data_IF_583661088460
#
_entry.id   IF_583661088460
#
_cell.length_a   1.000
_cell.length_b   1.000
_cell.length_c   1.000
_cell.angle_alpha   90.00
_cell.angle_beta   90.00
_cell.angle_gamma   90.00
#
_symmetry.space_group_name_H-M   'P 1'
#
loop_
_entity.id
_entity.type
_entity.pdbx_description
1 polymer ?
#
# COMPACT_ATOMS: atom_id res chain seq x y z
N UNK A 1 -9.43 16.98 -13.50
CA UNK A 1 -9.64 15.40 -14.71
C UNK A 1 -8.66 14.92 -13.73
N UNK A 2 -9.16 13.40 -13.59
CA UNK A 2 -8.18 12.60 -12.82
C UNK A 2 -7.25 11.97 -13.81
N UNK A 3 -5.79 11.50 -13.63
CA UNK A 3 -4.94 11.18 -14.76
C UNK A 3 -4.46 9.69 -13.87
N UNK A 4 -5.23 8.26 -14.31
CA UNK A 4 -4.47 7.18 -13.25
C UNK A 4 -3.84 6.27 -14.90
N UNK A 5 -3.20 5.60 -14.55
CA UNK A 5 -2.52 5.11 -15.23
C UNK A 5 -1.67 3.61 -14.45
N UNK A 6 -1.37 2.97 -15.46
CA UNK A 6 -1.07 1.80 -15.13
C UNK A 6 0.18 1.70 -15.70
N UNK A 7 1.41 1.02 -14.63
CA UNK A 7 2.72 0.95 -15.05
C UNK A 7 3.47 0.20 -14.32
N UNK A 8 3.13 -1.26 -15.91
CA UNK A 8 3.39 -2.42 -15.64
C UNK A 8 5.19 -2.86 -15.77
N UNK A 9 5.70 -3.26 -15.29
CA UNK A 9 7.33 -2.63 -15.49
C UNK A 9 7.95 -4.99 -15.36
N UNK A 10 8.69 -5.11 -16.39
CA UNK A 10 9.82 -6.22 -16.51
C UNK A 10 10.93 -6.30 -16.03
N UNK A 11 11.50 -6.99 -14.69
CA UNK A 11 12.68 -6.83 -14.35
C UNK A 11 13.47 -8.06 -14.50
N UNK A 12 14.51 -7.58 -15.48
CA UNK A 12 15.66 -8.53 -15.53
C UNK A 12 15.83 -9.82 -14.38
N UNK A 13 16.14 -10.54 -14.88
CA UNK A 13 16.54 -11.72 -13.94
C UNK A 13 18.11 -11.74 -13.19
N UNK A 14 17.88 -11.30 -11.64
CA UNK A 14 19.51 -10.94 -10.56
C UNK A 14 19.49 -9.88 -10.30
N UNK A 15 18.11 -8.36 -10.42
CA UNK A 15 18.18 -7.50 -9.99
C UNK A 15 17.13 -7.37 -8.95
N UNK A 16 17.22 -6.78 -7.94
CA UNK A 16 16.38 -6.50 -6.49
C UNK A 16 15.05 -5.51 -7.03
N UNK A 17 14.03 -6.32 -7.40
CA UNK A 17 12.81 -5.57 -7.60
C UNK A 17 11.97 -4.91 -6.39
N UNK A 18 12.56 -5.05 -5.19
CA UNK A 18 11.70 -4.81 -4.37
C UNK A 18 12.46 -3.52 -4.01
N UNK A 19 13.82 -2.90 -3.87
CA UNK A 19 14.27 -1.68 -4.14
C UNK A 19 14.03 -0.98 -5.32
N UNK A 20 14.60 -1.83 -6.95
CA UNK A 20 13.77 -0.89 -7.60
C UNK A 20 12.39 -0.42 -7.47
N UNK A 21 11.44 -1.11 -6.85
CA UNK A 21 9.59 -0.34 -6.48
C UNK A 21 9.79 0.65 -5.55
N UNK A 22 10.92 0.44 -4.44
CA UNK A 22 10.91 1.82 -3.73
C UNK A 22 11.62 2.94 -3.90
N UNK A 23 12.62 2.68 -5.20
CA UNK A 23 13.24 3.77 -5.46
C UNK A 23 11.87 4.57 -6.83
N UNK A 24 11.58 3.94 -7.45
CA UNK A 24 10.26 4.15 -8.55
C UNK A 24 9.33 5.23 -7.80
N UNK A 25 8.42 4.76 -6.56
CA UNK A 25 7.59 5.14 -5.30
C UNK A 25 8.10 6.61 -5.06
N UNK A 26 9.56 6.71 -4.80
CA UNK A 26 10.09 8.07 -4.36
C UNK A 26 9.95 8.65 -5.37
N UNK A 27 10.39 8.31 -6.43
CA UNK A 27 10.08 9.57 -7.73
C UNK A 27 8.60 10.02 -7.95
N UNK A 28 7.82 9.15 -7.59
CA UNK A 28 6.18 9.13 -7.55
C UNK A 28 5.86 10.48 -6.51
N UNK A 29 6.18 9.94 -5.65
CA UNK A 29 6.06 11.02 -4.38
C UNK A 29 6.66 12.24 -4.73
N UNK A 30 7.99 12.74 -5.52
CA UNK A 30 8.83 13.91 -5.45
C UNK A 30 7.84 14.58 -6.75
N UNK A 31 7.02 13.90 -7.38
CA UNK A 31 6.27 14.24 -8.76
C UNK A 31 4.89 14.94 -7.79
N UNK A 32 4.41 14.16 -6.77
CA UNK A 32 3.07 14.39 -5.83
C UNK A 32 2.08 13.87 -6.79
N UNK A 33 2.56 12.79 -7.15
CA UNK A 33 1.69 11.66 -7.87
C UNK A 33 0.83 10.62 -6.18
N UNK A 34 -0.07 10.33 -6.60
CA UNK A 34 -1.07 9.53 -5.55
C UNK A 34 -0.76 7.87 -6.01
N UNK A 35 -0.79 7.13 -5.04
CA UNK A 35 -0.29 5.47 -5.23
C UNK A 35 -0.91 4.56 -4.08
N UNK A 36 -1.94 3.96 -3.99
CA UNK A 36 -2.72 3.20 -5.68
C UNK A 36 -3.96 4.64 -5.80
N UNK A 37 -3.57 4.08 -7.14
CA UNK A 37 -5.04 5.41 -7.31
C UNK A 37 -6.60 4.68 -7.45
N UNK A 38 -6.33 3.13 -7.84
CA UNK A 38 -7.67 2.53 -8.07
C UNK A 38 -7.26 0.77 -7.33
N UNK A 39 -6.37 0.10 -7.63
CA UNK A 39 -6.40 -1.15 -7.09
C UNK A 39 -6.43 -1.09 -5.50
N UNK A 40 -6.34 -0.33 -5.04
CA UNK A 40 -6.05 0.00 -3.61
C UNK A 40 -5.09 -0.81 -2.60
N UNK A 41 -5.29 -0.72 -1.27
CA UNK A 41 -3.85 -1.05 -0.78
C UNK A 41 -2.94 -1.77 -0.47
N UNK A 42 -4.53 -2.92 -0.37
CA UNK A 42 -3.63 -4.08 -0.28
C UNK A 42 -3.35 -4.81 0.84
N UNK A 43 -1.68 -5.38 0.53
CA UNK A 43 -1.23 -5.20 1.44
C UNK A 43 1.18 -4.86 1.31
N UNK A 44 0.78 -4.22 -0.25
CA UNK A 44 1.75 -3.55 -0.60
C UNK A 44 2.76 -2.01 -0.15
N UNK A 45 1.04 -1.69 0.06
CA UNK A 45 1.49 0.22 0.31
C UNK A 45 1.70 0.50 1.63
N UNK A 46 2.21 1.00 2.40
CA UNK A 46 2.20 0.69 3.65
C UNK A 46 2.11 2.80 3.82
N UNK A 47 3.24 3.59 2.75
CA UNK A 47 2.53 4.96 2.55
C UNK A 47 1.03 5.58 2.82
N UNK A 48 0.37 4.80 1.86
CA UNK A 48 -0.46 5.69 2.08
C UNK A 48 -1.98 4.86 2.96
N UNK A 49 -1.05 4.07 3.91
CA UNK A 49 -2.29 3.73 4.97
C UNK A 49 -2.40 4.97 5.73
N UNK A 50 -2.65 5.80 5.21
CA UNK A 50 -3.00 6.90 6.10
C UNK A 50 -3.90 6.49 7.70
N UNK A 51 -3.65 7.64 8.63
CA UNK A 51 -4.25 7.33 9.68
C UNK A 51 -5.80 7.38 9.28
N UNK A 52 -6.57 7.75 8.69
CA UNK A 52 -7.76 8.03 8.59
C UNK A 52 -8.25 6.16 7.79
N UNK A 53 -7.16 5.60 6.79
CA UNK A 53 -8.17 4.23 6.20
C UNK A 53 -7.36 3.40 7.75
N UNK A 54 -6.53 3.50 8.20
CA UNK A 54 -6.33 2.67 9.36
C UNK A 54 -7.72 2.81 10.10
N UNK A 55 -8.21 3.92 11.04
CA UNK A 55 -8.90 4.06 11.78
C UNK A 55 -10.45 3.69 10.99
N UNK A 56 -10.47 3.37 9.78
CA UNK A 56 -11.80 3.28 9.22
C UNK A 56 -11.49 1.28 9.50
N UNK A 57 -10.42 0.76 9.28
CA UNK A 57 -10.52 -0.48 8.96
C UNK A 57 -11.10 -1.17 10.40
N UNK A 58 -9.97 -0.41 11.76
CA UNK A 58 -10.37 -1.24 12.49
C UNK A 58 -12.03 -0.19 13.12
N UNK A 59 -12.60 0.48 12.87
CA UNK A 59 -13.92 0.77 13.13
C UNK A 59 -14.41 -0.62 12.53
N UNK A 60 -14.76 -0.75 11.10
CA UNK A 60 -15.12 -1.66 10.59
C UNK A 60 -15.35 -3.66 11.18
N UNK A 61 -13.29 -3.25 11.08
CA UNK A 61 -13.28 -5.18 12.11
C UNK A 61 -12.34 -4.65 13.21
N UNK A 62 -13.34 -4.58 14.24
CA UNK A 62 -12.24 -4.20 15.68
C UNK A 62 -11.87 -5.18 16.22
N UNK A 63 -11.62 -6.67 15.17
CA UNK A 63 -11.48 -7.94 16.11
C UNK A 63 -10.19 -7.86 15.03
N UNK A 64 -9.85 -7.63 13.55
CA UNK A 64 -9.21 -7.72 12.76
C UNK A 64 -8.57 -9.13 12.85
N UNK A 65 -10.03 -9.69 11.81
CA UNK A 65 -10.31 -11.03 11.39
C UNK A 65 -10.69 -11.14 9.95
N UNK A 66 -11.15 -10.44 9.55
CA UNK A 66 -11.15 -10.29 8.14
C UNK A 66 -10.03 -9.57 7.53
N UNK A 67 -9.88 -9.90 6.63
CA UNK A 67 -8.60 -9.72 5.37
C UNK A 67 -7.42 -8.89 6.29
N UNK A 68 -6.98 -9.46 7.32
CA UNK A 68 -5.81 -8.95 8.29
C UNK A 68 -4.57 -8.51 7.83
N UNK A 69 -4.63 -7.68 8.13
CA UNK A 69 -2.45 -7.05 7.94
C UNK A 69 -2.75 -6.19 6.08
N UNK A 70 -3.97 -5.43 5.97
CA UNK A 70 -4.04 -4.98 4.98
C UNK A 70 -3.27 -3.44 5.14
N UNK A 71 -2.47 -2.93 4.07
CA UNK A 71 -1.79 -1.68 4.07
C UNK A 71 -0.58 -1.75 5.28
N UNK A 72 0.23 -3.11 5.22
CA UNK A 72 1.25 -3.59 6.02
C UNK A 72 0.37 -2.97 7.81
N UNK A 73 -0.64 -3.15 8.06
CA UNK A 73 -1.15 -3.36 9.26
C UNK A 73 -0.66 -4.38 10.23
N UNK A 74 -1.14 -4.01 11.53
CA UNK A 74 -0.95 -5.74 12.55
C UNK A 74 -1.80 -6.94 11.77
N UNK A 75 -1.30 -8.18 11.38
CA UNK A 75 -1.50 -9.49 11.50
C UNK A 75 -2.44 -10.42 12.88
N UNK A 76 -2.55 -9.57 14.29
CA UNK A 76 -2.83 -10.15 14.85
C UNK A 76 -3.87 -9.78 15.81
N UNK A 77 -4.67 -10.28 16.06
CA UNK A 77 -5.97 -10.13 16.50
C UNK A 77 -6.36 -8.73 17.02
N UNK A 78 -7.50 -8.31 16.80
CA UNK A 78 -7.71 -7.07 18.33
C UNK A 78 -6.34 -6.28 17.86
N UNK A 79 -5.84 -6.01 16.39
CA UNK A 79 -4.87 -5.37 16.35
C UNK A 79 -3.32 -4.92 17.13
N UNK A 80 -3.32 -5.79 17.86
CA UNK A 80 -2.33 -6.17 18.42
C UNK A 80 -0.90 -5.35 17.74
N UNK A 81 0.29 -5.31 18.39
CA UNK A 81 1.68 -4.94 17.67
C UNK A 81 2.46 -6.58 17.83
#
# INVERSE_FOLDING_TARGET
>A
MCHVFHQDYIVKKGNDYEQLEHEMLALLDQRGAQYPAEHNVEHLYQKQANVDLRQFYQKLDPTNSFNIGISKTSKKKYWAE
#
